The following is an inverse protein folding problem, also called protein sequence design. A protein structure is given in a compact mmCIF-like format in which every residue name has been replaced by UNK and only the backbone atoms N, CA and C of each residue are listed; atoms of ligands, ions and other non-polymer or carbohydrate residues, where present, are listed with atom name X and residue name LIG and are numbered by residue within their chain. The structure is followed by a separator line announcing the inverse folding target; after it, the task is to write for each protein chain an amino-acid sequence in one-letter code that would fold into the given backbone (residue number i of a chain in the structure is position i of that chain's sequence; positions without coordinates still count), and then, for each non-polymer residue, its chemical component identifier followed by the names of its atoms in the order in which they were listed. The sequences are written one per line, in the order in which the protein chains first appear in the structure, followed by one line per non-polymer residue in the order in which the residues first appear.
data_IF_354607138982
#
_entry.id   IF_354607138982
#
_cell.length_a   1.000
_cell.length_b   1.000
_cell.length_c   1.000
_cell.angle_alpha   90.00
_cell.angle_beta   90.00
_cell.angle_gamma   90.00
#
_symmetry.space_group_name_H-M   'P 1'
#
loop_
_entity.id
_entity.type
_entity.pdbx_description
1 polymer ?
#
# COMPACT_ATOMS: atom_id res chain seq x y z
N UNK A 1 -0.86 4.46 -9.37
CA UNK A 1 -2.27 4.40 -10.20
C UNK A 1 -2.37 5.83 -10.86
N UNK A 2 -1.37 6.56 -11.06
CA UNK A 2 -0.86 7.64 -11.62
C UNK A 2 -0.33 7.41 -12.90
N UNK A 3 0.01 6.27 -13.33
CA UNK A 3 -0.07 6.08 -14.90
C UNK A 3 -0.70 4.88 -15.81
N UNK A 4 -1.36 4.28 -15.21
CA UNK A 4 -2.35 3.33 -16.21
C UNK A 4 -3.60 4.05 -16.74
N UNK A 5 -3.56 3.87 -18.00
CA UNK A 5 -4.72 4.31 -18.73
C UNK A 5 -6.06 3.76 -18.49
N UNK A 6 -6.08 2.56 -18.13
CA UNK A 6 -7.40 1.53 -17.53
C UNK A 6 -7.60 1.86 -15.70
N UNK A 7 -8.56 1.38 -15.72
CA UNK A 7 -9.06 1.40 -13.84
C UNK A 7 -8.44 0.05 -13.61
N UNK A 8 -8.04 -0.16 -12.30
CA UNK A 8 -7.35 -0.85 -11.25
C UNK A 8 -8.18 -1.96 -10.40
N UNK A 9 -7.88 -2.86 -11.23
CA UNK A 9 -8.70 -4.20 -10.45
C UNK A 9 -7.77 -5.22 -9.61
N UNK A 10 -7.76 -4.87 -8.17
CA UNK A 10 -7.40 -5.57 -7.07
C UNK A 10 -7.72 -6.77 -6.91
N UNK A 11 -6.69 -7.74 -7.01
CA UNK A 11 -6.85 -9.41 -6.34
C UNK A 11 -6.50 -9.13 -4.93
N UNK A 12 -7.25 -8.91 -3.87
CA UNK A 12 -7.00 -8.42 -2.39
C UNK A 12 -7.99 -9.47 -1.38
N UNK A 13 -7.55 -10.85 -1.21
CA UNK A 13 -8.41 -11.57 -0.03
C UNK A 13 -8.03 -10.97 0.84
N UNK A 14 -6.74 -10.48 1.39
CA UNK A 14 -7.01 -9.77 3.01
C UNK A 14 -7.26 -8.26 3.16
N UNK A 15 -7.97 -7.53 2.21
CA UNK A 15 -8.26 -6.11 2.61
C UNK A 15 -7.62 -5.18 2.51
N UNK A 16 -6.51 -5.68 1.57
CA UNK A 16 -5.31 -4.51 2.27
C UNK A 16 -5.60 -3.34 0.85
N UNK A 17 -5.77 -3.70 -0.46
CA UNK A 17 -5.99 -2.63 -0.99
C UNK A 17 -7.15 -1.96 -0.68
N UNK A 18 -8.47 -2.12 0.05
CA UNK A 18 -9.54 -1.48 -0.04
C UNK A 18 -9.00 -1.07 1.17
N UNK A 19 -8.60 -1.44 2.32
CA UNK A 19 -8.26 -0.54 3.46
C UNK A 19 -7.78 0.92 3.07
N UNK A 20 -6.58 0.55 2.22
CA UNK A 20 -5.82 1.60 1.45
C UNK A 20 -6.41 2.52 0.71
N UNK A 21 -7.35 2.14 -0.11
CA UNK A 21 -7.62 3.19 -1.29
C UNK A 21 -8.83 4.00 -0.05
N UNK A 22 -9.53 3.14 1.08
CA UNK A 22 -10.44 4.56 1.53
C UNK A 22 -9.46 5.41 2.75
N UNK A 23 -8.75 4.92 2.68
CA UNK A 23 -7.50 5.54 3.66
C UNK A 23 -6.99 7.03 2.37
N UNK A 24 -7.02 6.28 1.30
CA UNK A 24 -6.43 7.83 -0.12
C UNK A 24 -7.15 8.25 -0.16
N UNK A 25 -8.36 8.20 -0.69
CA UNK A 25 -9.62 8.72 -0.66
C UNK A 25 -10.54 9.18 0.70
N UNK A 26 -10.35 9.38 1.77
CA UNK A 26 -10.87 9.80 2.91
C UNK A 26 -11.62 10.49 3.18
N UNK A 27 -10.61 12.20 2.15
CA UNK A 27 -11.08 13.34 2.43
C UNK A 27 -11.57 13.66 0.98
N UNK A 28 -11.94 12.84 0.00
CA UNK A 28 -12.94 12.90 -1.37
C UNK A 28 -13.72 12.64 -1.38
N UNK A 29 -14.32 12.32 0.01
CA UNK A 29 -16.10 11.08 -0.52
C UNK A 29 -16.39 10.06 -0.38
N UNK A 30 -15.28 9.27 -0.73
CA UNK A 30 -15.18 8.00 -1.12
C UNK A 30 -16.64 7.20 -1.15
N UNK A 31 -17.46 6.76 -2.65
CA UNK A 31 -18.10 5.97 -2.70
C UNK A 31 -18.34 4.71 -2.65
N UNK A 32 -18.72 3.47 -1.50
CA UNK A 32 -18.45 2.15 -1.95
C UNK A 32 -19.82 1.34 -2.28
N UNK A 33 -19.39 0.63 -2.90
CA UNK A 33 -20.77 -0.16 -3.60
C UNK A 33 -20.23 -1.40 -3.60
N UNK A 34 -21.14 -2.38 -4.21
CA UNK A 34 -21.26 -3.54 -4.48
C UNK A 34 -22.45 -3.94 -5.69
N UNK A 35 -22.05 -4.85 -6.51
CA UNK A 35 -23.20 -5.22 -7.74
C UNK A 35 -24.16 -6.17 -7.21
N UNK A 36 -24.17 -6.52 -5.83
CA UNK A 36 -25.80 -7.29 -5.43
C UNK A 36 -26.49 -6.03 -4.60
N UNK A 37 -25.70 -4.80 -4.57
CA UNK A 37 -26.93 -3.38 -4.04
C UNK A 37 -27.73 -3.31 -4.80
N UNK A 38 -29.29 -2.67 -4.27
CA UNK A 38 -30.06 -2.46 -5.68
C UNK A 38 -29.78 -0.92 -6.18
N UNK A 39 -29.07 -0.08 -5.39
CA UNK A 39 -28.60 1.62 -5.69
C UNK A 39 -27.69 1.39 -6.44
N UNK A 40 -26.52 0.61 -6.77
CA UNK A 40 -25.48 1.06 -6.85
C UNK A 40 -25.22 1.66 -8.39
N UNK A 41 -26.63 1.47 -9.10
CA UNK A 41 -26.27 1.96 -10.56
C UNK A 41 -26.73 3.52 -10.35
N UNK A 42 -27.59 3.95 -9.14
CA UNK A 42 -27.89 5.69 -9.00
C UNK A 42 -26.65 5.84 -8.27
N UNK A 43 -26.17 5.28 -7.34
CA UNK A 43 -24.68 5.69 -6.67
C UNK A 43 -23.59 5.80 -7.79
N UNK A 44 -23.36 5.57 -8.60
CA UNK A 44 -22.68 5.22 -9.34
C UNK A 44 -22.94 6.24 -10.61
N UNK A 45 -23.98 6.45 -10.82
CA UNK A 45 -24.38 8.01 -11.64
C UNK A 45 -24.00 9.19 -11.20
N UNK A 46 -24.44 9.40 -10.37
CA UNK A 46 -23.94 10.53 -9.12
C UNK A 46 -22.16 10.27 -8.90
N UNK A 47 -21.75 9.61 -8.78
CA UNK A 47 -20.17 9.67 -8.56
C UNK A 47 -19.73 10.09 -10.27
N UNK A 48 -19.91 9.57 -11.09
CA UNK A 48 -19.43 10.36 -12.44
C UNK A 48 -19.62 11.67 -12.75
N UNK A 49 -21.13 12.02 -12.23
CA UNK A 49 -21.34 13.41 -12.64
C UNK A 49 -21.21 14.27 -11.97
N UNK A 50 -20.48 14.36 -10.39
CA UNK A 50 -20.36 14.85 -9.22
C UNK A 50 -18.68 14.82 -9.35
N UNK A 51 -17.76 13.73 -10.18
CA UNK A 51 -16.47 13.51 -10.02
C UNK A 51 -16.15 13.05 -8.59
N UNK A 52 -16.90 12.04 -8.25
CA UNK A 52 -16.63 11.19 -6.67
C UNK A 52 -16.04 10.09 -6.98
N UNK A 53 -15.13 9.56 -6.23
CA UNK A 53 -13.90 8.30 -6.51
C UNK A 53 -14.79 7.39 -5.93
N UNK A 54 -15.22 5.85 -6.69
CA UNK A 54 -16.10 4.89 -6.61
C UNK A 54 -15.04 4.10 -6.13
N UNK A 55 -15.18 2.99 -5.21
CA UNK A 55 -14.96 1.59 -4.89
C UNK A 55 -16.12 0.67 -5.03
N UNK A 56 -15.46 -0.06 -6.19
CA UNK A 56 -16.62 -1.28 -6.21
C UNK A 56 -15.53 -2.71 -5.54
N UNK A 57 -16.48 -3.49 -4.69
CA UNK A 57 -15.91 -4.16 -3.47
C UNK A 57 -16.39 -6.08 -3.97
N UNK A 58 -15.35 -6.55 -3.75
CA UNK A 58 -16.11 -8.06 -4.20
C UNK A 58 -16.48 -8.80 -5.07
N UNK A 59 -16.06 -7.97 -6.27
CA UNK A 59 -16.44 -8.56 -7.91
C UNK A 59 -16.00 -9.95 -8.10
N UNK A 60 -17.13 -10.92 -8.76
CA UNK A 60 -16.73 -12.21 -8.93
C UNK A 60 -15.99 -12.04 -10.29
N UNK A 61 -16.00 -13.45 -10.68
CA UNK A 61 -15.15 -13.57 -12.36
C UNK A 61 -16.05 -12.95 -13.47
N UNK A 62 -17.08 -12.53 -13.11
CA UNK A 62 -17.63 -12.05 -14.28
C UNK A 62 -18.10 -10.57 -13.90
N UNK A 63 -17.99 -9.58 -15.12
CA UNK A 63 -18.32 -8.23 -14.54
C UNK A 63 -19.71 -7.94 -15.27
N UNK A 64 -20.29 -7.02 -14.44
CA UNK A 64 -21.29 -6.41 -15.06
C UNK A 64 -21.38 -5.71 -16.36
N UNK A 65 -22.30 -5.97 -16.97
CA UNK A 65 -21.94 -5.77 -19.05
C UNK A 65 -22.42 -3.88 -18.35
N UNK A 66 -23.40 -3.29 -17.87
CA UNK A 66 -23.33 -2.03 -17.45
C UNK A 66 -21.94 -1.03 -17.18
N UNK A 67 -21.22 -1.60 -16.64
CA UNK A 67 -19.91 -1.53 -16.16
C UNK A 67 -19.03 -1.29 -17.42
N UNK A 68 -19.36 -1.73 -18.89
CA UNK A 68 -18.33 -1.71 -19.84
C UNK A 68 -18.45 -0.11 -20.40
N UNK A 69 -19.15 0.62 -20.41
CA UNK A 69 -18.91 2.03 -20.51
C UNK A 69 -18.14 2.98 -20.04
N UNK A 70 -18.13 2.62 -19.07
CA UNK A 70 -17.19 3.25 -17.72
C UNK A 70 -15.72 2.63 -17.84
N UNK A 71 -15.28 0.92 -18.09
CA UNK A 71 -14.06 0.23 -18.18
C UNK A 71 -13.86 0.62 -19.64
N UNK A 72 -14.00 0.70 -20.43
CA UNK A 72 -13.72 1.24 -21.99
C UNK A 72 -13.25 2.60 -21.75
N UNK A 73 -13.79 3.72 -21.07
CA UNK A 73 -13.88 4.95 -21.44
C UNK A 73 -14.75 5.36 -22.03
N UNK A 74 -16.25 5.28 -22.57
CA UNK A 74 -16.52 5.29 -24.17
C UNK A 74 -17.21 6.58 -23.91
N UNK A 75 -16.52 7.89 -24.07
CA UNK A 75 -17.04 8.93 -23.64
C UNK A 75 -17.31 9.50 -24.93
N UNK A 76 -18.41 10.48 -25.20
CA UNK A 76 -18.98 10.93 -26.40
C UNK A 76 -19.36 12.52 -25.81
N UNK A 77 -19.21 13.43 -27.27
CA UNK A 77 -19.77 14.73 -26.97
C UNK A 77 -21.71 15.21 -27.29
N UNK A 78 -21.82 15.52 -26.20
CA UNK A 78 -23.25 15.91 -26.40
C UNK A 78 -23.63 17.15 -26.11
N UNK A 79 -24.23 18.27 -27.03
CA UNK A 79 -24.24 19.17 -26.94
C UNK A 79 -23.16 20.54 -26.40
N UNK A 80 -21.99 20.05 -26.74
CA UNK A 80 -20.86 20.54 -26.22
C UNK A 80 -20.26 20.02 -25.17
N UNK A 81 -20.71 19.25 -24.58
CA UNK A 81 -20.70 18.79 -22.85
C UNK A 81 -20.11 16.89 -22.86
N UNK A 82 -19.01 16.84 -22.40
CA UNK A 82 -18.65 15.20 -22.57
C UNK A 82 -19.59 14.46 -21.55
N UNK A 83 -20.22 13.42 -22.21
CA UNK A 83 -21.07 12.53 -21.41
C UNK A 83 -20.43 11.28 -21.43
N UNK A 84 -20.90 10.46 -21.39
CA UNK A 84 -20.48 8.87 -20.93
C UNK A 84 -22.44 7.69 -20.76
N UNK A 85 -22.51 6.75 -20.87
CA UNK A 85 -23.90 6.60 -21.46
C UNK A 85 -23.83 5.10 -20.39
N UNK A 86 -24.84 4.94 -19.38
CA UNK A 86 -24.58 3.65 -18.64
C UNK A 86 -25.89 3.38 -18.39
N UNK A 87 -25.80 1.91 -18.94
CA UNK A 87 -27.36 1.87 -19.73
C UNK A 87 -28.23 2.41 -20.48
N UNK A 88 -29.49 3.07 -19.57
CA UNK A 88 -30.03 3.97 -20.92
C UNK A 88 -29.67 5.43 -20.28
N UNK A 89 -29.22 5.65 -19.54
CA UNK A 89 -29.16 7.37 -18.77
C UNK A 89 -27.54 7.47 -19.73
N UNK A 90 -27.86 9.05 -19.87
CA UNK A 90 -26.59 9.68 -20.60
C UNK A 90 -26.40 10.46 -19.51
N UNK A 91 -25.00 10.66 -18.57
CA UNK A 91 -24.59 11.46 -17.72
C UNK A 91 -23.14 12.21 -17.87
N UNK A 92 -23.27 13.53 -17.72
CA UNK A 92 -22.17 13.94 -18.08
C UNK A 92 -20.76 13.61 -17.31
N UNK A 93 -20.05 13.83 -18.00
CA UNK A 93 -18.70 12.99 -17.18
C UNK A 93 -18.04 14.43 -16.61
N UNK A 94 -17.86 13.95 -15.42
CA UNK A 94 -16.21 15.08 -14.99
C UNK A 94 -15.12 14.16 -14.91
N UNK A 95 -14.07 15.08 -15.31
CA UNK A 95 -13.04 14.34 -15.16
C UNK A 95 -11.57 14.05 -13.99
N UNK A 96 -12.85 14.28 -12.70
CA UNK A 96 -12.40 13.96 -11.63
C UNK A 96 -12.63 12.95 -11.20
N UNK A 97 -13.36 11.97 -11.78
CA UNK A 97 -13.91 10.59 -11.70
C UNK A 97 -12.64 9.80 -11.67
N UNK A 98 -12.91 8.85 -10.36
CA UNK A 98 -12.04 8.46 -9.65
C UNK A 98 -12.66 6.31 -9.83
N UNK A 99 -12.02 5.43 -10.20
CA UNK A 99 -12.73 3.93 -10.48
C UNK A 99 -12.18 3.00 -9.84
N UNK A 100 -12.51 2.27 -8.82
CA UNK A 100 -11.58 1.24 -8.16
C UNK A 100 -12.16 -0.49 -7.50
N UNK A 101 -11.42 -0.84 -8.17
CA UNK A 101 -11.98 -2.48 -8.45
C UNK A 101 -11.18 -3.53 -7.17
N UNK A 102 -11.83 -4.02 -6.29
CA UNK A 102 -11.97 -4.83 -5.46
C UNK A 102 -11.99 -6.44 -5.73
N UNK A 103 -11.47 -7.32 -5.54
CA UNK A 103 -12.14 -9.09 -5.51
C UNK A 103 -11.45 -9.57 -4.19
N UNK A 104 -12.21 -10.42 -3.25
CA UNK A 104 -11.75 -11.40 -2.29
C UNK A 104 -11.48 -12.82 -2.68
N UNK A 105 -11.68 -12.68 -4.34
CA UNK A 105 -11.08 -13.94 -4.96
C UNK A 105 -9.52 -14.32 -4.61
N UNK A 106 -9.10 -15.24 -4.48
CA UNK A 106 -7.41 -15.62 -4.42
C UNK A 106 -7.65 -15.55 -5.33
N UNK A 107 -7.50 -17.01 -6.56
CA UNK A 107 -7.17 -16.94 -7.51
C UNK A 107 -8.39 -16.67 -9.08
N UNK A 108 -8.91 -16.01 -9.26
CA UNK A 108 -10.23 -15.59 -10.23
C UNK A 108 -9.86 -16.01 -11.90
N UNK A 109 -10.31 -16.64 -12.38
CA UNK A 109 -10.05 -16.99 -13.52
C UNK A 109 -10.91 -15.82 -14.51
N UNK A 110 -10.51 -14.63 -14.22
CA UNK A 110 -10.88 -13.83 -15.18
C UNK A 110 -10.95 -14.42 -16.74
N UNK A 111 -12.08 -13.77 -17.48
CA UNK A 111 -11.63 -14.12 -19.30
C UNK A 111 -11.10 -13.16 -19.44
N UNK A 112 -10.12 -13.46 -20.61
CA UNK A 112 -9.26 -12.89 -21.58
C UNK A 112 -9.88 -11.49 -21.76
N UNK A 113 -11.36 -11.07 -22.02
CA UNK A 113 -11.96 -9.67 -21.89
C UNK A 113 -12.10 -9.33 -21.44
N UNK A 114 -12.27 -9.73 -19.90
CA UNK A 114 -11.91 -8.81 -18.75
C UNK A 114 -10.22 -8.07 -18.52
N UNK A 115 -9.23 -8.79 -18.94
CA UNK A 115 -7.96 -8.44 -18.86
C UNK A 115 -7.52 -7.37 -19.96
N UNK A 116 -8.51 -7.28 -20.60
CA UNK A 116 -8.32 -6.28 -21.75
C UNK A 116 -8.38 -4.97 -21.25
N UNK A 117 -10.12 -4.91 -20.25
CA UNK A 117 -10.65 -3.61 -19.95
C UNK A 117 -10.24 -3.28 -19.20
N UNK A 118 -9.29 -3.68 -17.95
CA UNK A 118 -9.01 -3.28 -17.00
C UNK A 118 -7.04 -3.21 -16.36
N UNK A 119 -6.70 -3.05 -15.68
CA UNK A 119 -5.35 -3.30 -15.29
C UNK A 119 -5.58 -4.41 -14.07
N UNK A 120 -4.90 -5.94 -14.22
CA UNK A 120 -4.95 -6.54 -13.32
C UNK A 120 -3.60 -6.25 -12.06
N UNK A 121 -3.90 -5.89 -10.40
CA UNK A 121 -3.16 -5.87 -10.26
C UNK A 121 -3.13 -6.77 -8.93
N UNK A 122 -1.99 -7.13 -8.36
CA UNK A 122 -2.00 -8.75 -7.01
C UNK A 122 -1.77 -8.09 -5.92
N UNK A 123 -2.74 -8.01 -5.07
CA UNK A 123 -2.82 -7.59 -3.47
C UNK A 123 -2.78 -8.38 -2.57
N UNK A 124 -1.83 -9.83 -3.02
CA UNK A 124 -1.89 -10.78 -1.92
C UNK A 124 -0.85 -10.56 -0.85
N UNK A 125 -0.85 -10.79 -0.08
CA UNK A 125 0.14 -10.72 0.72
C UNK A 125 1.29 -12.00 0.62
N UNK A 126 2.90 -11.65 0.07
CA UNK A 126 3.36 -12.60 0.18
C UNK A 126 4.08 -13.11 1.55
N UNK A 127 4.88 -13.99 1.32
CA UNK A 127 6.20 -14.34 2.71
C UNK A 127 6.57 -13.52 3.02
N UNK A 128 7.41 -12.93 1.82
CA UNK A 128 8.17 -11.83 2.28
C UNK A 128 7.66 -10.64 3.35
N UNK A 129 6.49 -10.48 2.32
CA UNK A 129 6.15 -8.88 3.07
C UNK A 129 5.40 -9.01 3.92
N UNK A 130 4.60 -10.45 4.66
CA UNK A 130 4.51 -10.70 5.68
C UNK A 130 5.10 -10.51 7.07
N UNK A 131 6.13 -11.41 6.36
CA UNK A 131 7.88 -10.72 7.34
C UNK A 131 8.05 -9.91 7.63
N UNK A 132 8.49 -9.35 6.82
CA UNK A 132 8.92 -7.84 6.88
C UNK A 132 7.91 -6.89 7.58
N UNK A 133 6.86 -6.90 7.35
CA UNK A 133 5.30 -6.49 8.66
C UNK A 133 5.73 -6.86 9.92
N UNK A 134 5.74 -8.59 10.49
CA UNK A 134 6.03 -9.12 11.25
C UNK A 134 7.12 -8.61 11.81
N UNK A 135 8.33 -8.19 11.30
CA UNK A 135 9.48 -7.85 11.88
C UNK A 135 9.66 -6.42 12.14
N UNK A 136 8.86 -5.38 11.29
CA UNK A 136 8.63 -4.01 11.81
C UNK A 136 8.06 -3.85 13.09
N UNK A 137 7.10 -4.98 13.30
CA UNK A 137 5.73 -4.77 14.59
C UNK A 137 6.74 -5.10 15.57
N UNK A 138 7.10 -5.91 15.64
CA UNK A 138 8.50 -6.83 16.83
C UNK A 138 9.39 -5.98 17.04
N UNK A 139 10.33 -5.35 15.93
CA UNK A 139 11.34 -4.15 16.16
C UNK A 139 10.02 -2.70 17.24
N UNK A 140 9.36 -1.97 16.73
CA UNK A 140 8.67 -1.53 16.99
C UNK A 140 8.06 -1.40 18.59
N UNK A 141 7.87 -3.02 19.08
CA UNK A 141 7.47 -3.17 20.19
C UNK A 141 8.82 -3.49 21.47
N UNK A 142 9.70 -4.37 20.65
CA UNK A 142 11.29 -4.64 21.52
C UNK A 142 12.05 -3.33 21.39
N UNK A 143 12.03 -2.52 20.55
CA UNK A 143 13.05 -1.44 20.69
C UNK A 143 12.41 -0.51 19.94
N UNK A 144 11.35 0.46 20.36
CA UNK A 144 10.87 1.78 19.78
C UNK A 144 11.79 2.58 19.58
N UNK A 145 13.12 2.55 20.83
CA UNK A 145 14.12 3.85 20.24
C UNK A 145 14.36 3.51 18.84
N UNK A 146 14.92 2.45 18.16
CA UNK A 146 15.62 1.94 17.38
C UNK A 146 14.40 2.77 15.97
N UNK A 147 12.95 2.20 16.34
CA UNK A 147 12.42 2.33 15.35
C UNK A 147 11.89 4.07 14.96
N UNK A 148 12.41 4.50 16.16
CA UNK A 148 11.82 6.17 16.45
C UNK A 148 12.96 7.05 15.49
N UNK A 149 13.97 6.06 15.73
CA UNK A 149 15.67 6.89 15.26
C UNK A 149 15.53 6.63 13.47
N UNK A 150 15.04 5.40 13.39
CA UNK A 150 14.56 4.93 11.99
C UNK A 150 13.38 6.08 11.23
N UNK A 151 12.77 6.44 11.72
CA UNK A 151 11.12 6.77 11.26
C UNK A 151 11.95 8.18 10.77
N UNK A 152 13.15 9.01 11.87
CA UNK A 152 13.46 10.56 12.14
C UNK A 152 14.59 10.11 10.81
N UNK A 153 15.46 9.29 10.21
CA UNK A 153 16.40 9.32 9.41
C UNK A 153 15.34 8.83 8.09
N UNK A 154 14.54 8.13 8.05
CA UNK A 154 13.40 8.10 6.68
C UNK A 154 12.73 9.70 6.47
N UNK A 155 12.76 10.38 7.15
CA UNK A 155 12.00 11.66 6.98
C UNK A 155 13.21 12.87 6.54
N UNK A 156 14.78 12.27 7.58
CA UNK A 156 15.84 13.32 7.00
C UNK A 156 15.88 12.95 5.14
N UNK A 157 16.15 12.11 5.24
CA UNK A 157 16.58 10.98 4.19
C UNK A 157 15.75 11.74 2.88
N UNK A 158 14.37 11.83 2.99
CA UNK A 158 13.53 12.09 2.02
C UNK A 158 13.50 13.94 2.03
N UNK A 159 13.43 14.39 2.94
CA UNK A 159 13.88 15.68 2.68
C UNK A 159 15.57 16.24 1.89
N UNK A 160 16.96 15.65 2.49
CA UNK A 160 17.86 15.54 2.06
C UNK A 160 17.65 15.37 0.15
N UNK A 161 17.24 14.64 0.42
CA UNK A 161 17.34 13.96 -1.84
C UNK A 161 16.12 14.90 -2.29
N UNK A 162 14.96 15.73 -1.53
CA UNK A 162 14.12 16.64 -1.98
C UNK A 162 15.35 17.72 -2.44
N UNK A 163 16.14 18.52 -0.96
CA UNK A 163 16.77 19.33 -0.88
C UNK A 163 18.02 19.36 -2.34
N UNK A 164 18.64 18.38 -2.69
CA UNK A 164 19.37 17.87 -3.73
C UNK A 164 18.95 18.08 -4.90
N UNK A 165 17.62 17.34 -4.86
CA UNK A 165 17.27 18.08 -6.35
C UNK A 165 16.87 19.22 -6.90
N UNK A 166 16.58 19.90 -5.56
CA UNK A 166 16.05 21.49 -6.12
C UNK A 166 17.46 22.22 -5.90
N UNK A 167 18.47 21.94 -5.17
CA UNK A 167 19.87 22.17 -5.87
C UNK A 167 20.25 21.72 -7.25
N UNK A 168 20.33 20.94 -7.57
CA UNK A 168 20.17 20.09 -8.83
C UNK A 168 19.69 21.56 -10.06
N UNK A 169 18.28 21.74 -9.70
CA UNK A 169 17.66 21.98 -10.66
C UNK A 169 17.67 23.53 -10.72
N UNK A 170 18.32 24.32 -9.83
CA UNK A 170 18.94 25.41 -9.45
C UNK A 170 19.82 25.62 -10.34
N UNK A 171 21.27 24.94 -10.19
CA UNK A 171 21.84 24.77 -11.17
C UNK A 171 21.98 24.81 -12.45
N UNK A 172 20.84 24.12 -12.88
CA UNK A 172 20.66 23.68 -14.07
C UNK A 172 19.64 25.10 -14.81
N UNK A 173 18.64 25.70 -13.88
CA UNK A 173 18.22 26.91 -14.36
C UNK A 173 19.71 28.12 -14.35
N UNK A 174 20.46 28.32 -13.63
CA UNK A 174 21.22 29.25 -13.53
C UNK A 174 22.01 29.09 -14.82
N UNK A 175 22.21 27.60 -15.36
CA UNK A 175 23.25 27.31 -16.25
C UNK A 175 22.50 27.76 -18.14
N UNK A 176 21.45 27.56 -17.60
CA UNK A 176 20.38 27.51 -19.24
C UNK A 176 19.69 29.32 -19.04
N UNK A 177 20.39 29.95 -18.23
CA UNK A 177 19.87 31.49 -18.05
C UNK A 177 20.90 32.11 -18.62
N UNK A 178 21.97 31.72 -18.03
CA UNK A 178 23.39 32.52 -18.61
C UNK A 178 24.32 32.76 -19.85
N UNK A 179 24.09 33.48 -20.68
CA UNK A 179 24.52 33.56 -21.90
C UNK A 179 25.90 33.69 -21.80
N UNK A 180 26.59 34.35 -21.01
CA UNK A 180 28.37 34.54 -19.99
C UNK A 180 28.05 34.20 -19.09
N UNK A 181 28.28 33.01 -18.51
CA UNK A 181 28.86 32.31 -17.50
C UNK A 181 29.37 33.27 -16.38
N UNK A 182 31.27 33.26 -17.39
CA UNK A 182 31.87 34.05 -16.86
C UNK A 182 32.18 35.49 -16.21
N UNK A 183 30.86 36.30 -16.81
CA UNK A 183 30.89 37.12 -16.53
C UNK A 183 29.50 37.96 -15.55
N UNK A 184 28.81 36.53 -15.06
CA UNK A 184 28.00 37.03 -14.54
C UNK A 184 28.31 36.66 -13.10
N UNK A 185 28.44 37.49 -11.91
CA UNK A 185 29.12 37.19 -10.68
C UNK A 185 27.96 36.73 -10.48
N UNK A 186 26.81 37.18 -10.75
CA UNK A 186 25.58 36.37 -9.72
C UNK A 186 25.18 35.32 -9.99
N UNK A 187 25.77 34.48 -10.94
CA UNK A 187 25.41 33.51 -11.54
C UNK A 187 26.42 32.60 -11.01
N UNK A 188 27.94 32.97 -11.05
CA UNK A 188 29.01 32.43 -10.28
C UNK A 188 28.67 32.26 -8.65
N UNK A 189 28.31 33.46 -7.76
CA UNK A 189 27.89 33.24 -6.82
C UNK A 189 27.03 32.30 -6.51
N UNK A 190 25.62 31.96 -6.97
CA UNK A 190 24.74 30.54 -6.68
C UNK A 190 25.40 29.45 -6.86
N UNK A 191 25.78 29.66 -8.14
CA UNK A 191 26.70 27.73 -8.57
C UNK A 191 27.55 27.68 -7.57
N UNK A 192 28.29 28.29 -6.70
CA UNK A 192 29.28 28.52 -5.70
C UNK A 192 28.62 27.87 -4.39
N UNK A 193 27.33 28.82 -4.05
CA UNK A 193 26.46 28.19 -2.85
C UNK A 193 26.12 27.03 -2.68
N UNK A 194 25.12 26.83 -4.39
CA UNK A 194 24.36 25.61 -4.27
C UNK A 194 25.23 24.28 -4.73
N UNK A 195 26.47 24.64 -5.03
CA UNK A 195 27.93 23.34 -5.21
C UNK A 195 28.52 23.11 -3.41
N UNK A 196 28.23 24.17 -2.68
CA UNK A 196 28.96 23.95 -1.03
C UNK A 196 27.43 23.08 -0.27
N UNK A 197 26.31 23.55 -0.83
CA UNK A 197 24.91 23.01 -0.29
C UNK A 197 24.59 21.57 -0.60
N UNK A 198 24.91 21.14 -1.94
CA UNK A 198 24.92 19.78 -2.70
C UNK A 198 26.06 18.97 -2.02
N UNK A 199 27.17 19.59 -1.70
CA UNK A 199 28.31 18.77 -0.81
C UNK A 199 27.80 17.94 1.01
N UNK A 200 27.46 19.33 1.08
CA UNK A 200 27.16 19.30 2.61
C UNK A 200 25.82 18.40 3.12
N UNK A 201 24.78 18.51 1.64
CA UNK A 201 23.81 17.02 2.16
C UNK A 201 24.74 15.76 1.60
N UNK A 202 25.00 15.70 0.75
CA UNK A 202 25.84 14.75 0.36
C UNK A 202 26.31 13.98 1.74
N UNK A 203 27.45 14.52 2.40
CA UNK A 203 28.13 14.43 3.40
C UNK A 203 27.00 13.47 4.71
N UNK A 204 25.78 14.50 4.94
CA UNK A 204 25.01 14.05 6.10
C UNK A 204 24.32 12.60 5.20
N UNK A 205 23.80 12.34 3.63
CA UNK A 205 23.34 11.84 3.57
C UNK A 205 24.54 10.32 3.34
N UNK A 206 25.87 10.30 3.49
CA UNK A 206 26.35 9.45 3.69
C UNK A 206 26.34 8.92 4.82
N UNK A 207 26.13 9.42 6.33
CA UNK A 207 26.17 9.12 7.74
C UNK A 207 25.19 8.46 7.69
N UNK A 208 23.78 9.04 7.10
CA UNK A 208 21.98 8.42 7.26
C UNK A 208 22.06 7.22 6.78
N UNK A 209 22.80 6.86 5.87
CA UNK A 209 22.85 5.37 5.32
C UNK A 209 23.53 4.61 5.73
N UNK A 210 24.63 5.36 6.53
CA UNK A 210 25.84 4.12 7.66
C UNK A 210 24.85 3.95 8.77
N UNK A 211 23.99 5.11 9.21
CA UNK A 211 23.36 4.53 10.79
C UNK A 211 21.80 3.81 10.51
N UNK A 212 21.43 4.08 9.18
CA UNK A 212 20.58 3.36 8.50
C UNK A 212 20.90 1.82 8.63
N UNK A 213 22.03 1.54 7.91
CA UNK A 213 22.95 -0.33 7.92
C UNK A 213 22.63 -0.81 9.47
N UNK A 214 23.44 -0.10 10.06
CA UNK A 214 23.48 -0.13 11.07
C UNK A 214 22.34 -0.38 12.06
N UNK A 215 20.95 0.25 11.94
CA UNK A 215 19.63 -0.03 12.44
C UNK A 215 19.40 -1.66 11.65
N UNK A 216 19.31 -1.05 10.48
CA UNK A 216 18.76 -3.07 10.28
C UNK A 216 19.75 -3.79 10.54
N UNK A 217 21.11 -4.30 10.69
CA UNK A 217 21.27 -5.01 11.67
C UNK A 217 21.42 -5.45 12.55
N UNK A 218 20.73 -4.53 13.43
CA UNK A 218 20.20 -4.91 14.93
C UNK A 218 18.80 -5.12 14.60
N UNK A 219 17.70 -4.92 13.53
CA UNK A 219 16.93 -5.68 13.03
C UNK A 219 16.57 -7.16 12.80
N UNK A 220 17.84 -7.53 12.44
CA UNK A 220 18.51 -8.94 12.04
C UNK A 220 17.81 -9.98 13.03
N UNK A 221 18.24 -9.65 13.97
CA UNK A 221 18.55 -10.06 15.91
C UNK A 221 17.08 -10.86 15.25
N UNK A 222 15.93 -10.16 15.22
CA UNK A 222 14.52 -10.24 15.41
C UNK A 222 13.87 -10.76 14.33
N UNK A 223 14.51 -11.30 13.04
CA UNK A 223 14.08 -11.85 12.14
C UNK A 223 13.51 -13.90 12.39
N UNK A 224 14.17 -14.02 13.11
CA UNK A 224 13.49 -15.40 13.36
C UNK A 224 12.07 -15.53 14.00
N UNK A 225 11.96 -15.09 15.04
CA UNK A 225 10.27 -14.73 14.96
C UNK A 225 9.11 -14.21 14.50
N UNK A 226 10.01 -13.44 13.44
CA UNK A 226 9.35 -12.84 11.97
C UNK A 226 8.91 -13.96 11.00
N UNK A 227 9.73 -14.68 10.69
CA UNK A 227 10.08 -15.91 9.68
C UNK A 227 8.99 -17.09 10.22
N UNK A 228 9.16 -17.45 11.85
CA UNK A 228 8.31 -18.47 12.57
C UNK A 228 6.96 -18.05 12.18
N UNK A 229 6.65 -16.91 12.41
CA UNK A 229 5.34 -16.41 12.67
C UNK A 229 4.34 -16.45 11.37
N UNK A 230 5.46 -15.94 10.18
CA UNK A 230 4.96 -15.67 8.84
C UNK A 230 4.86 -17.56 8.67
N UNK A 231 5.01 -18.17 8.71
CA UNK A 231 5.28 -19.80 8.33
C UNK A 231 3.58 -20.06 8.96
N UNK A 232 3.50 -19.45 9.73
CA UNK A 232 2.44 -19.83 10.91
C UNK A 232 1.30 -19.98 10.27
N UNK A 233 1.29 -18.16 9.59
CA UNK A 233 0.00 -17.64 8.94
C UNK A 233 -0.35 -18.88 7.86
N UNK A 234 0.66 -18.98 6.97
CA UNK A 234 0.52 -19.53 5.39
C UNK A 234 0.04 -20.65 6.11
N UNK A 235 0.11 -21.49 7.01
CA UNK A 235 -0.61 -23.03 6.90
C UNK A 235 -1.84 -22.79 7.47
N UNK A 236 -2.19 -22.13 8.39
CA UNK A 236 -3.50 -21.54 8.71
C UNK A 236 -4.16 -21.46 7.36
N UNK A 237 -3.66 -20.56 6.66
CA UNK A 237 -4.45 -19.94 5.46
C UNK A 237 -4.83 -21.20 4.64
N UNK A 238 -3.92 -21.79 4.56
CA UNK A 238 -4.79 -23.69 3.78
C UNK A 238 -5.12 -24.02 4.46
N UNK A 239 -5.64 -24.23 5.68
CA UNK A 239 -6.51 -24.88 6.51
C UNK A 239 -8.33 -24.75 5.22
N UNK A 240 -8.41 -23.18 4.42
CA UNK A 240 -9.72 -22.88 3.74
C UNK A 240 -9.89 -24.07 2.88
N UNK A 241 -8.80 -25.11 2.26
CA UNK A 241 -8.79 -26.23 1.30
C UNK A 241 -9.09 -27.01 1.92
N UNK A 242 -9.53 -27.50 3.12
CA UNK A 242 -9.96 -28.20 3.57
C UNK A 242 -11.31 -27.80 3.90
N UNK A 243 -11.97 -27.02 4.19
CA UNK A 243 -13.26 -26.63 4.75
C UNK A 243 -13.54 -25.13 4.54
N UNK A 244 -14.28 -24.26 3.50
CA UNK A 244 -13.81 -22.92 3.09
C UNK A 244 -14.71 -22.14 4.19
N UNK A 245 -15.01 -22.42 5.63
CA UNK A 245 -15.32 -21.80 6.62
C UNK A 245 -13.77 -21.51 8.09
N UNK A 246 -13.04 -22.21 7.48
CA UNK A 246 -11.38 -21.98 8.00
C UNK A 246 -10.81 -20.73 7.29
N UNK A 247 -11.37 -19.58 7.50
CA UNK A 247 -10.81 -18.57 7.23
C UNK A 247 -10.16 -17.70 8.29
N UNK A 248 -9.38 -17.14 8.31
CA UNK A 248 -8.92 -16.21 9.63
C UNK A 248 -7.94 -14.74 8.81
N UNK A 249 -8.52 -14.05 8.98
CA UNK A 249 -7.90 -12.40 8.63
C UNK A 249 -6.76 -12.13 9.21
N UNK A 250 -6.06 -11.49 8.42
CA UNK A 250 -4.82 -11.20 8.63
C UNK A 250 -4.59 -9.95 9.52
N UNK A 251 -5.37 -9.26 9.42
CA UNK A 251 -5.84 -8.35 11.12
C UNK A 251 -5.81 -8.58 12.40
N UNK A 252 -6.73 -9.65 12.47
CA UNK A 252 -7.05 -10.73 13.57
C UNK A 252 -5.47 -11.90 14.23
N UNK A 253 -4.79 -12.41 13.15
CA UNK A 253 -3.38 -12.46 13.27
C UNK A 253 -2.58 -11.48 13.89
N UNK A 254 -2.37 -10.47 12.90
CA UNK A 254 -1.58 -9.67 13.64
C UNK A 254 -1.85 -9.21 14.88
N UNK A 255 -3.04 -9.24 15.42
CA UNK A 255 -3.53 -8.43 16.60
C UNK A 255 -3.09 -9.58 17.28
N UNK A 256 -2.79 -11.00 17.00
CA UNK A 256 -2.70 -11.75 18.04
C UNK A 256 -1.40 -11.65 18.74
N UNK A 257 -0.61 -11.92 17.21
CA UNK A 257 0.62 -11.70 17.05
C UNK A 257 1.34 -10.37 18.14
N UNK A 258 0.74 -9.33 17.85
CA UNK A 258 1.48 -8.00 18.78
C UNK A 258 0.75 -8.18 20.39
N UNK A 259 0.06 -9.03 20.89
CA UNK A 259 -0.76 -9.15 22.02
C UNK A 259 -0.13 -10.66 22.22
N UNK A 260 0.86 -11.59 21.52
CA UNK A 260 1.58 -11.87 22.04
C UNK A 260 2.80 -11.61 22.70
N UNK A 261 3.34 -10.51 21.85
CA UNK A 261 4.12 -9.52 22.25
C UNK A 261 4.54 -9.31 23.83
N UNK A 262 3.17 -8.00 23.65
CA UNK A 262 2.87 -7.71 24.77
C UNK A 262 2.62 -8.05 26.03
N UNK A 263 2.23 -9.37 26.16
CA UNK A 263 2.12 -10.14 27.38
C UNK A 263 2.99 -11.25 27.75
N UNK A 264 3.96 -11.45 26.92
CA UNK A 264 4.84 -12.32 27.11
C UNK A 264 6.06 -11.35 28.54
N UNK A 265 6.88 -11.71 28.92
CA UNK A 265 8.06 -11.10 30.33
C UNK A 265 8.83 -10.58 28.97
N UNK A 266 9.39 -9.73 29.39
CA UNK A 266 10.76 -9.01 28.47
C UNK A 266 11.93 -9.70 29.52
N UNK A 267 12.89 -9.88 28.68
CA UNK A 267 14.33 -10.62 28.94
C UNK A 267 15.39 -10.44 28.25
N UNK A 268 16.13 -9.41 29.00
CA UNK A 268 17.46 -8.93 28.46
C UNK A 268 18.22 -9.52 27.73
N UNK A 269 18.12 -11.11 27.19
CA UNK A 269 18.99 -11.78 25.99
C UNK A 269 17.64 -12.07 25.26
N UNK A 270 18.36 -11.59 24.04
CA UNK A 270 17.39 -11.96 22.62
C UNK A 270 16.89 -12.75 22.40
N UNK A 271 17.69 -14.09 22.55
CA UNK A 271 17.96 -15.22 22.26
C UNK A 271 16.58 -15.70 22.94
N UNK A 272 17.03 -16.01 24.68
CA UNK A 272 15.88 -16.43 25.00
C UNK A 272 14.68 -15.59 24.94
N UNK A 273 14.32 -14.21 25.14
CA UNK A 273 13.53 -13.69 24.62
C UNK A 273 12.35 -14.41 23.20
N UNK A 274 13.29 -14.28 21.85
CA UNK A 274 12.59 -14.75 20.99
C UNK A 274 11.81 -16.25 21.30
N UNK A 275 12.57 -16.84 21.85
CA UNK A 275 12.36 -18.50 22.73
C UNK A 275 10.84 -18.36 23.16
N UNK A 276 10.69 -17.48 24.11
CA UNK A 276 9.73 -17.17 24.58
C UNK A 276 8.68 -16.50 24.03
N UNK A 277 9.03 -15.71 22.87
CA UNK A 277 7.96 -15.14 22.52
C UNK A 277 7.33 -16.24 21.28
N UNK A 278 8.11 -17.33 20.36
CA UNK A 278 8.38 -18.31 19.87
C UNK A 278 6.90 -19.31 20.43
N UNK A 279 6.96 -19.64 21.81
CA UNK A 279 6.46 -20.62 22.77
C UNK A 279 4.87 -20.04 22.98
N UNK A 280 4.92 -19.00 23.46
CA UNK A 280 3.79 -17.74 23.35
C UNK A 280 2.98 -17.35 22.98
N UNK A 281 3.31 -17.12 21.42
CA UNK A 281 2.46 -17.30 20.00
C UNK A 281 2.17 -18.25 19.94
N UNK A 282 2.84 -19.16 19.47
CA UNK A 282 2.63 -20.98 18.86
C UNK A 282 1.65 -21.24 19.76
N UNK A 283 1.26 -21.29 20.76
CA UNK A 283 0.43 -22.07 21.57
C UNK A 283 -1.10 -21.03 21.91
N UNK A 284 -0.79 -19.85 21.79
CA UNK A 284 -2.25 -18.63 21.44
C UNK A 284 -2.67 -18.78 20.15
N UNK A 285 -1.52 -18.96 19.24
CA UNK A 285 -2.50 -19.81 17.91
C UNK A 285 -2.84 -20.93 17.74
N UNK A 286 -2.70 -21.59 18.28
CA UNK A 286 -2.77 -23.11 18.31
C UNK A 286 -4.39 -23.25 19.02
N UNK A 287 -4.73 -22.28 20.36
CA UNK A 287 -5.52 -22.67 21.61
C UNK A 287 -6.86 -22.02 20.33
N UNK A 288 -6.07 -20.76 20.03
CA UNK A 288 -7.50 -20.15 19.06
C UNK A 288 -8.07 -20.99 17.98
N UNK A 289 -7.13 -21.52 16.64
CA UNK A 289 -7.26 -22.31 15.85
C UNK A 289 -8.17 -23.38 16.65
N UNK A 290 -8.05 -24.37 17.02
CA UNK A 290 -8.46 -25.18 17.94
C UNK A 290 -9.98 -25.15 18.08
N UNK A 291 -10.10 -23.92 19.14
CA UNK A 291 -11.47 -23.11 19.32
C UNK A 291 -12.47 -23.55 18.08
N UNK A 292 -12.11 -22.52 16.92
CA UNK A 292 -12.89 -22.65 15.93
C UNK A 292 -12.63 -23.92 14.80
N UNK A 293 -12.22 -24.86 14.93
CA UNK A 293 -11.92 -26.22 14.14
C UNK A 293 -13.35 -27.04 14.57
N UNK A 294 -14.22 -27.50 13.17
CA UNK A 294 -15.53 -28.12 13.41
C UNK A 294 -14.90 -29.49 14.73
N UNK A 295 -15.33 -29.60 15.67
CA UNK A 295 -15.40 -30.97 16.44
C UNK A 295 -15.73 -32.47 15.29
N UNK A 296 -14.61 -33.36 15.15
CA UNK A 296 -14.74 -34.42 14.11
C UNK A 296 -14.51 -35.77 14.90
#
# INVERSE_FOLDING_TARGET
MQNARRWPLMIDPQGQANKWIKNLEKNNRLCVIRLNQPDYTRVLENAIQFGLPVLLENIGEELDPLLESILLKQLFKQGGTLCIKLGDSVIEYNHSFKFYMTTKLRNPHYLPEVAVKVTLLNFMITTQGLQDQLLGITVARERPDLEAEKNTLIVQGAENKRMLKETEDQILEVLSSAENILEDETAVQILSSSKALANDINEKQIITEATEKQIDIARLSYVPIAEHSTILFFTIVELANIDPMYQYSLAWFVSLFTASIDNTEKVDDITERLNDLRGHFTYSLYVNICRSLFER
#
